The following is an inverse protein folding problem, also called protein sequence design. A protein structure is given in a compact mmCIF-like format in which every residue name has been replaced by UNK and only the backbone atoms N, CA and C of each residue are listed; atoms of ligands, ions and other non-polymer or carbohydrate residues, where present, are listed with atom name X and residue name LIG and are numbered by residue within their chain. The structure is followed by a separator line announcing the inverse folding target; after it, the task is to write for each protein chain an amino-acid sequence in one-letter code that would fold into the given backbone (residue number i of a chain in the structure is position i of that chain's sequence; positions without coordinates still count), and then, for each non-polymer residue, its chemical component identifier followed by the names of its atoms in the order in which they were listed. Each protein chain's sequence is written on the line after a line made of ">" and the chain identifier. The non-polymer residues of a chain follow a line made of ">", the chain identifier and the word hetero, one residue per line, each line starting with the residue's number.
data_IF_138456256773
#
_entry.id   IF_138456256773
#
_cell.length_a   1.000
_cell.length_b   1.000
_cell.length_c   1.000
_cell.angle_alpha   90.00
_cell.angle_beta   90.00
_cell.angle_gamma   90.00
#
_symmetry.space_group_name_H-M   'P 1'
#
loop_
_entity.id
_entity.type
_entity.pdbx_description
1 polymer ?
#
# COMPACT_ATOMS: atom_id res chain seq x y z
N UNK A 1 9.39 -1.39 43.29
CA UNK A 1 8.60 -0.69 41.69
C UNK A 1 9.60 -1.58 41.08
N UNK A 2 8.86 -2.46 40.28
CA UNK A 2 9.52 -3.47 39.01
C UNK A 2 9.00 -2.20 38.14
N UNK A 3 9.78 -1.85 37.33
CA UNK A 3 9.88 -1.12 35.75
C UNK A 3 9.66 -2.44 34.79
N UNK A 4 8.70 -2.56 35.00
CA UNK A 4 7.82 -3.23 33.16
C UNK A 4 7.82 -2.49 32.32
N UNK A 5 9.01 -2.64 31.24
CA UNK A 5 8.98 -2.11 30.43
C UNK A 5 7.74 -2.32 29.84
N UNK A 6 7.03 -1.47 28.85
CA UNK A 6 5.58 -1.45 28.49
C UNK A 6 5.79 -2.47 27.30
N UNK A 7 5.42 -3.73 26.95
CA UNK A 7 5.20 -4.47 26.21
C UNK A 7 4.95 -3.69 24.64
N UNK A 8 6.12 -3.89 23.62
CA UNK A 8 5.70 -3.24 22.35
C UNK A 8 4.23 -3.11 21.80
N UNK A 9 2.90 -2.62 21.80
CA UNK A 9 2.08 -2.76 21.15
C UNK A 9 1.99 -3.43 19.56
N UNK A 10 1.73 -4.07 19.17
CA UNK A 10 1.93 -4.65 17.54
C UNK A 10 0.45 -3.89 16.94
N UNK A 11 0.46 -3.07 16.32
CA UNK A 11 -0.86 -2.41 15.48
C UNK A 11 -1.16 -2.95 14.65
N UNK A 12 -1.70 -3.53 13.47
CA UNK A 12 -2.02 -4.16 12.36
C UNK A 12 -3.36 -2.97 12.09
N UNK A 13 -3.14 -2.27 10.62
CA UNK A 13 -3.98 -1.84 10.43
C UNK A 13 -4.07 -2.19 8.37
N UNK A 14 -5.33 -2.54 8.12
CA UNK A 14 -5.96 -2.81 7.30
C UNK A 14 -6.40 -1.32 6.05
N UNK A 15 -5.84 -0.93 5.29
CA UNK A 15 -6.59 0.10 4.56
C UNK A 15 -7.40 -0.38 3.28
N UNK A 16 -8.46 -0.27 3.34
CA UNK A 16 -9.30 -0.50 1.82
C UNK A 16 -9.39 0.09 0.75
N UNK A 17 -9.35 0.07 -0.36
CA UNK A 17 -9.71 1.17 -1.70
C UNK A 17 -9.58 2.15 -1.67
N UNK A 18 -10.54 2.46 -1.16
CA UNK A 18 -11.18 4.17 -0.45
C UNK A 18 -10.01 4.82 -0.15
N UNK A 19 -8.79 3.99 0.98
CA UNK A 19 -8.05 4.58 1.51
C UNK A 19 -6.54 4.74 0.72
N UNK A 20 -6.62 4.48 -0.62
CA UNK A 20 -5.62 4.27 -1.57
C UNK A 20 -6.26 4.91 -2.62
N UNK A 21 -7.73 4.57 -3.45
CA UNK A 21 -7.81 4.69 -4.45
C UNK A 21 -9.29 5.34 -4.06
N UNK A 22 -9.89 6.48 -3.66
CA UNK A 22 -11.56 6.73 -3.61
C UNK A 22 -12.47 7.09 -5.19
N UNK A 23 -13.58 6.06 -5.24
CA UNK A 23 -14.24 5.92 -6.31
C UNK A 23 -14.30 7.17 -7.52
N UNK A 24 -14.57 8.89 -6.45
CA UNK A 24 -14.55 10.09 -6.89
C UNK A 24 -13.32 10.68 -7.95
N UNK A 25 -12.35 9.89 -7.78
CA UNK A 25 -10.80 10.32 -8.39
C UNK A 25 -10.38 10.39 -9.75
N UNK A 26 -9.85 10.88 -10.24
CA UNK A 26 -9.39 10.64 -11.86
C UNK A 26 -8.04 9.74 -12.09
N UNK A 27 -7.16 9.67 -10.75
CA UNK A 27 -6.09 9.44 -10.15
C UNK A 27 -5.05 9.59 -10.54
N UNK A 28 -4.97 11.24 -10.81
CA UNK A 28 -3.75 11.80 -10.64
C UNK A 28 -2.56 11.49 -9.81
N UNK A 29 -0.89 11.78 -9.57
CA UNK A 29 -0.26 11.42 -9.00
C UNK A 29 -0.84 12.42 -7.83
N UNK A 30 -1.01 13.89 -7.95
CA UNK A 30 -1.33 15.04 -7.17
C UNK A 30 -2.45 14.25 -6.45
N UNK A 31 -3.46 13.91 -6.74
CA UNK A 31 -4.55 13.34 -5.85
C UNK A 31 -4.12 11.80 -5.20
N UNK A 32 -3.39 11.00 -5.77
CA UNK A 32 -3.00 10.00 -4.92
C UNK A 32 -1.99 10.59 -3.95
N UNK A 33 -0.89 11.35 -4.24
CA UNK A 33 -0.02 11.99 -3.32
C UNK A 33 -1.13 12.72 -1.71
N UNK A 34 -2.40 13.58 -2.30
CA UNK A 34 -3.15 14.39 -1.48
C UNK A 34 -3.28 12.58 -0.02
N UNK A 35 -3.76 11.63 -0.83
CA UNK A 35 -4.80 10.73 -0.26
C UNK A 35 -3.73 10.11 0.72
N UNK A 36 -2.43 9.59 0.33
CA UNK A 36 -1.34 9.17 1.05
C UNK A 36 -0.98 10.29 2.44
N UNK A 37 -1.17 10.96 1.74
CA UNK A 37 -0.53 12.56 3.05
C UNK A 37 -2.35 12.68 3.97
N UNK A 38 -3.26 12.43 3.52
CA UNK A 38 -4.40 12.07 4.74
C UNK A 38 -4.64 10.74 5.20
N UNK A 39 -3.73 9.98 4.63
CA UNK A 39 -4.07 8.45 5.70
C UNK A 39 -2.75 8.40 6.52
N UNK A 40 -1.96 8.85 5.78
CA UNK A 40 -0.48 9.04 7.29
C UNK A 40 -0.74 9.80 8.29
N UNK A 41 -1.59 11.17 7.63
CA UNK A 41 -2.05 12.26 9.10
C UNK A 41 -2.81 11.67 9.83
N UNK A 42 -3.98 10.99 9.24
CA UNK A 42 -4.66 10.21 10.34
C UNK A 42 -4.03 9.13 11.12
N UNK A 43 -3.31 8.61 10.22
CA UNK A 43 -2.73 7.29 11.04
C UNK A 43 -1.53 7.49 11.98
N UNK A 44 -1.04 8.93 12.08
CA UNK A 44 0.15 9.35 12.74
C UNK A 44 0.32 8.93 14.30
N UNK A 45 -1.14 9.00 15.03
CA UNK A 45 -0.96 9.06 16.12
C UNK A 45 -0.72 7.48 16.84
N UNK A 46 -1.21 6.40 15.74
CA UNK A 46 -0.17 5.32 16.05
C UNK A 46 0.66 5.18 16.32
N UNK A 47 1.69 5.95 15.41
CA UNK A 47 3.30 5.74 15.34
C UNK A 47 4.08 6.47 16.92
N UNK A 48 3.47 5.76 17.86
CA UNK A 48 3.99 6.39 18.86
C UNK A 48 5.16 5.05 19.24
N UNK A 49 6.22 5.64 19.98
CA UNK A 49 7.33 5.18 20.27
C UNK A 49 7.19 3.48 20.57
N UNK A 50 6.47 3.23 21.72
CA UNK A 50 6.26 2.45 22.31
C UNK A 50 5.43 0.88 21.20
N UNK A 51 4.15 1.95 19.95
CA UNK A 51 4.13 0.83 19.31
C UNK A 51 4.72 0.56 17.98
N UNK A 52 4.39 -0.85 17.36
CA UNK A 52 5.19 -1.18 16.45
C UNK A 52 3.63 -1.01 14.96
N UNK A 53 3.81 0.01 14.10
CA UNK A 53 2.51 0.20 13.11
C UNK A 53 2.68 -1.13 11.99
N UNK A 54 1.74 -1.99 11.33
CA UNK A 54 1.94 -2.27 10.16
C UNK A 54 0.61 -1.72 9.48
N UNK A 55 1.43 -1.64 7.99
CA UNK A 55 0.00 -1.24 7.48
C UNK A 55 0.10 -2.36 6.16
N UNK A 56 -1.24 -2.68 5.99
CA UNK A 56 -1.75 -3.36 4.95
C UNK A 56 -2.85 -2.63 4.06
N UNK A 57 -2.62 -3.34 2.48
CA UNK A 57 -3.35 -2.18 2.11
C UNK A 57 -3.52 -3.45 0.53
N UNK A 58 -5.38 -2.99 0.13
CA UNK A 58 -5.35 -3.55 -1.24
C UNK A 58 -5.50 -2.62 -2.83
N UNK A 59 -5.20 -2.89 -3.87
CA UNK A 59 -4.96 -1.37 -4.82
C UNK A 59 -6.06 -2.40 -5.96
N UNK A 60 -7.04 -2.94 -6.09
CA UNK A 60 -7.62 -3.29 -6.89
C UNK A 60 -8.04 -2.46 -8.27
N UNK A 61 -8.49 -1.44 -7.77
CA UNK A 61 -8.57 -0.60 -9.37
C UNK A 61 -7.42 -0.04 -9.46
N UNK A 62 -6.14 0.00 -8.85
CA UNK A 62 -4.61 0.07 -9.52
C UNK A 62 -4.40 -0.69 -10.24
N UNK A 63 -4.44 -1.77 -9.98
CA UNK A 63 -4.06 -2.87 -10.79
C UNK A 63 -4.74 -3.23 -11.83
N UNK A 64 -5.88 -2.70 -12.22
CA UNK A 64 -6.85 -2.75 -13.24
C UNK A 64 -6.53 -1.59 -14.25
N UNK A 65 -6.21 -0.57 -13.86
CA UNK A 65 -5.50 0.70 -14.55
C UNK A 65 -4.33 0.58 -15.47
N UNK A 66 -3.42 -0.12 -14.21
CA UNK A 66 -2.08 -0.62 -15.12
C UNK A 66 -2.49 -1.94 -16.00
N UNK A 67 -2.97 -2.57 -15.68
CA UNK A 67 -3.65 -3.77 -16.89
C UNK A 67 -4.22 -3.52 -18.33
N UNK A 68 -4.83 -2.29 -17.72
CA UNK A 68 -5.48 -1.36 -18.75
C UNK A 68 -4.61 -0.43 -19.94
N UNK A 69 -3.71 -0.13 -19.18
CA UNK A 69 -2.25 0.02 -20.12
C UNK A 69 -1.67 -0.48 -20.70
N UNK A 70 -1.55 -2.07 -20.16
CA UNK A 70 -0.64 -2.81 -21.06
C UNK A 70 -1.58 -3.37 -22.23
N UNK A 71 -2.70 -3.40 -21.84
CA UNK A 71 -3.65 -3.77 -23.09
C UNK A 71 -3.26 -2.52 -24.17
N UNK A 72 -3.58 -1.60 -24.15
CA UNK A 72 -3.69 -0.42 -24.94
C UNK A 72 -1.95 -0.05 -24.96
N UNK A 73 -1.22 -0.65 -24.67
CA UNK A 73 0.31 -0.24 -25.16
C UNK A 73 1.03 -1.46 -25.93
N UNK A 74 0.57 -3.14 -25.93
CA UNK A 74 0.63 -4.18 -26.37
C UNK A 74 1.28 -4.11 -27.81
N UNK A 75 0.89 -3.24 -28.77
CA UNK A 75 1.47 -3.00 -29.93
C UNK A 75 2.62 -2.33 -30.14
N UNK A 76 3.19 -1.85 -29.25
CA UNK A 76 4.22 -0.84 -29.13
C UNK A 76 5.54 -1.57 -27.99
N UNK A 77 5.09 -1.95 -26.92
CA UNK A 77 5.64 -2.66 -25.90
C UNK A 77 5.11 -4.10 -25.58
N UNK A 78 5.93 -4.89 -24.99
CA UNK A 78 6.13 -6.01 -24.39
C UNK A 78 4.98 -5.95 -22.95
N UNK A 79 3.23 -6.86 -22.83
CA UNK A 79 2.50 -6.66 -22.04
C UNK A 79 3.68 -7.15 -20.75
N UNK A 80 3.46 -7.22 -19.99
CA UNK A 80 3.44 -7.36 -18.61
C UNK A 80 2.67 -8.40 -17.59
N UNK A 81 3.25 -9.14 -17.01
CA UNK A 81 2.13 -10.80 -16.52
C UNK A 81 1.37 -9.45 -15.18
N UNK A 82 0.03 -10.75 -15.37
CA UNK A 82 -0.63 -10.17 -14.22
C UNK A 82 -0.17 -9.91 -12.61
N UNK A 83 0.93 -10.95 -12.27
CA UNK A 83 1.49 -11.15 -10.94
C UNK A 83 2.33 -9.92 -11.17
N UNK A 84 3.48 -9.12 -12.24
CA UNK A 84 4.09 -8.08 -11.83
C UNK A 84 3.61 -6.65 -12.11
N UNK A 85 2.11 -7.14 -12.53
CA UNK A 85 1.29 -5.82 -12.48
C UNK A 85 0.87 -5.71 -11.09
N UNK A 86 0.57 -6.71 -10.68
CA UNK A 86 0.59 -6.46 -9.09
C UNK A 86 1.65 -5.37 -8.13
N UNK A 87 2.74 -6.38 -8.39
CA UNK A 87 3.64 -5.93 -7.71
C UNK A 87 4.22 -4.59 -7.80
N UNK A 88 4.18 -4.24 -9.27
CA UNK A 88 4.24 -2.94 -9.76
C UNK A 88 3.45 -1.82 -8.58
N UNK A 89 2.38 -2.35 -8.80
CA UNK A 89 0.90 -1.63 -7.77
C UNK A 89 0.92 -1.27 -6.45
N UNK A 90 1.76 -2.21 -6.19
CA UNK A 90 2.41 -2.48 -4.38
C UNK A 90 3.35 -1.62 -3.99
N UNK A 91 4.26 -1.64 -5.30
CA UNK A 91 5.51 -0.29 -5.32
C UNK A 91 5.19 0.93 -5.26
N UNK A 92 4.32 0.88 -5.83
CA UNK A 92 3.68 2.48 -6.43
C UNK A 92 2.89 2.98 -4.80
N UNK A 93 2.08 1.80 -4.68
CA UNK A 93 1.37 2.22 -3.02
C UNK A 93 2.34 2.42 -2.02
N UNK A 94 3.31 1.59 -2.03
CA UNK A 94 4.27 1.47 -0.73
C UNK A 94 5.00 2.54 -0.78
N UNK A 95 5.40 3.61 -1.75
CA UNK A 95 6.48 4.29 -2.30
C UNK A 95 5.64 5.85 -1.58
N UNK A 96 4.03 5.83 -2.12
CA UNK A 96 3.30 7.16 -1.79
C UNK A 96 3.08 6.91 -0.23
N UNK A 97 2.92 6.11 0.48
CA UNK A 97 2.21 5.71 1.77
C UNK A 97 4.25 6.27 2.45
N UNK A 98 5.17 5.23 1.96
CA UNK A 98 6.53 5.45 2.72
C UNK A 98 6.53 7.19 2.34
N UNK A 99 6.65 8.12 1.52
CA UNK A 99 6.80 9.48 1.61
C UNK A 99 5.56 10.11 2.15
N UNK A 100 4.61 10.13 2.22
CA UNK A 100 4.00 10.65 3.12
C UNK A 100 4.30 10.67 5.00
N UNK A 101 4.16 9.32 5.22
CA UNK A 101 4.49 9.02 6.41
C UNK A 101 5.80 9.69 6.74
N UNK A 102 6.84 9.45 5.78
CA UNK A 102 8.57 9.93 6.16
C UNK A 102 8.26 11.99 6.63
N UNK A 103 6.97 11.86 5.65
CA UNK A 103 6.77 13.73 5.75
C UNK A 103 6.52 14.48 7.24
N UNK A 104 5.19 13.07 7.70
CA UNK A 104 4.51 13.06 8.87
C UNK A 104 5.31 13.06 9.76
N UNK A 105 6.11 12.20 9.96
CA UNK A 105 7.10 11.58 11.16
C UNK A 105 7.87 12.72 11.39
N UNK A 106 8.60 12.94 10.30
CA UNK A 106 9.18 14.44 10.45
C UNK A 106 9.16 15.56 11.04
N UNK A 107 7.39 16.26 10.39
CA UNK A 107 7.21 16.72 10.41
C UNK A 107 6.66 16.69 12.54
N UNK A 108 6.13 15.43 13.05
CA UNK A 108 5.92 15.60 14.47
C UNK A 108 7.33 15.18 15.42
N UNK A 109 8.77 15.62 14.46
CA UNK A 109 9.58 15.28 15.49
C UNK A 109 10.16 13.03 15.97
N UNK A 110 9.39 12.74 15.55
CA UNK A 110 9.22 11.62 15.60
C UNK A 110 10.27 10.56 14.71
N UNK A 111 11.11 10.04 15.37
CA UNK A 111 12.33 9.48 14.88
C UNK A 111 12.51 8.35 13.93
N UNK A 112 11.27 7.53 13.61
CA UNK A 112 10.82 6.64 12.66
C UNK A 112 11.08 6.82 11.44
N UNK A 113 10.99 5.52 11.06
CA UNK A 113 11.10 5.63 9.15
C UNK A 113 9.60 4.70 9.34
N UNK A 114 9.51 5.13 7.85
CA UNK A 114 8.52 4.10 6.91
C UNK A 114 9.07 3.04 6.02
N UNK A 115 8.82 2.03 6.20
CA UNK A 115 9.67 0.37 4.93
C UNK A 115 8.50 0.04 4.00
N UNK A 116 8.30 0.23 2.64
CA UNK A 116 7.15 -0.59 1.97
C UNK A 116 8.18 -1.91 1.78
N UNK A 117 7.33 -2.89 1.48
CA UNK A 117 7.16 -4.00 1.51
C UNK A 117 6.40 -4.81 0.03
N UNK A 118 7.06 -5.07 -0.83
CA UNK A 118 6.30 -6.02 -1.82
C UNK A 118 6.69 -7.79 -1.22
N UNK A 119 5.50 -8.14 -1.66
CA UNK A 119 5.42 -9.59 -0.89
C UNK A 119 4.86 -10.63 -2.47
N UNK A 120 5.15 -11.73 -2.12
CA UNK A 120 4.51 -13.00 -3.01
C UNK A 120 3.66 -13.66 -2.47
N UNK A 121 2.82 -14.32 -3.28
CA UNK A 121 1.64 -14.82 -2.43
C UNK A 121 2.01 -16.42 -3.05
N UNK A 122 2.30 -17.63 -2.74
CA UNK A 122 2.62 -18.60 -3.14
C UNK A 122 1.07 -19.42 -3.11
N UNK A 123 1.13 -19.48 -4.52
CA UNK A 123 -0.69 -20.56 -4.85
C UNK A 123 -0.82 -21.78 -5.72
N UNK A 124 -2.04 -22.60 -4.89
CA UNK A 124 -1.80 -24.07 -5.62
C UNK A 124 -2.06 -24.01 -6.98
N UNK A 125 -0.94 -24.52 -7.95
CA UNK A 125 -1.82 -24.80 -9.27
C UNK A 125 -2.68 -25.52 -9.87
N UNK A 126 -3.53 -26.45 -8.80
CA UNK A 126 -4.56 -27.35 -8.84
C UNK A 126 -5.82 -26.59 -8.01
N UNK A 127 -5.55 -25.29 -7.86
CA UNK A 127 -7.07 -24.56 -7.28
C UNK A 127 -8.07 -24.37 -8.20
N UNK A 128 -9.07 -24.69 -8.11
CA UNK A 128 -10.50 -24.83 -9.00
C UNK A 128 -10.54 -23.26 -9.50
N UNK A 129 -10.35 -22.20 -8.86
CA UNK A 129 -10.04 -20.75 -9.36
C UNK A 129 -9.52 -20.55 -10.30
N UNK A 130 -8.62 -21.17 -10.59
CA UNK A 130 -7.82 -20.94 -12.12
C UNK A 130 -8.82 -21.09 -12.99
N UNK A 131 -9.71 -22.36 -13.02
CA UNK A 131 -10.71 -22.51 -14.02
C UNK A 131 -11.86 -22.47 -14.30
N UNK A 132 -11.88 -21.87 -13.07
CA UNK A 132 -13.39 -20.97 -13.09
C UNK A 132 -13.18 -19.95 -12.18
N UNK A 133 -12.40 -18.64 -12.35
CA UNK A 133 -11.98 -17.50 -11.75
C UNK A 133 -13.38 -16.42 -11.72
N UNK A 134 -13.81 -15.94 -10.49
CA UNK A 134 -14.91 -15.17 -9.67
C UNK A 134 -14.89 -13.38 -10.42
#
# INVERSE_FOLDING_TARGET
>A
MTNANPIPKRLLVAIGGNATHPENITGTSKEQESIAAATARALLPLTQLENQLIITHGNGPGVGKTIMRQVLARHRVTPMSLDICVANTQGVTAYLLMQAFENALRNAGNPRHAIGLVTQVEVDPSDPAFARPT
#
